data_IF_785620641331
#
_entry.id   IF_785620641331
#
_cell.length_a   1.000
_cell.length_b   1.000
_cell.length_c   1.000
_cell.angle_alpha   90.00
_cell.angle_beta   90.00
_cell.angle_gamma   90.00
#
_symmetry.space_group_name_H-M   'P 1'
#
loop_
_entity.id
_entity.type
_entity.pdbx_description
1 polymer ?
#
# COMPACT_ATOMS: atom_id res chain seq x y z
N UNK A 1 -33.15 25.72 -30.52
CA UNK A 1 -32.34 26.81 -30.43
C UNK A 1 -32.79 28.05 -30.36
N UNK A 2 -33.41 28.59 -29.84
CA UNK A 2 -33.56 30.14 -29.43
C UNK A 2 -33.36 30.96 -28.30
N UNK A 3 -33.02 32.24 -28.78
CA UNK A 3 -32.44 33.06 -27.48
C UNK A 3 -33.01 33.90 -27.02
N UNK A 4 -32.97 34.54 -25.51
CA UNK A 4 -33.18 35.58 -24.58
C UNK A 4 -34.13 36.68 -24.71
N UNK A 5 -34.34 37.40 -23.73
CA UNK A 5 -33.54 37.82 -22.73
C UNK A 5 -33.94 38.41 -21.37
N UNK A 6 -33.52 38.71 -20.47
CA UNK A 6 -33.47 39.23 -19.18
C UNK A 6 -34.52 40.60 -19.22
N UNK A 7 -34.37 40.99 -17.35
CA UNK A 7 -33.89 40.80 -16.43
C UNK A 7 -35.36 41.37 -14.98
N UNK A 8 -35.34 40.63 -14.47
CA UNK A 8 -35.46 41.38 -12.80
C UNK A 8 -34.67 41.11 -11.47
N UNK A 9 -34.21 42.15 -10.39
CA UNK A 9 -33.83 41.80 -9.53
C UNK A 9 -34.60 42.21 -8.31
N UNK A 10 -34.61 41.36 -7.44
CA UNK A 10 -35.31 42.07 -6.04
C UNK A 10 -35.46 40.78 -4.78
N UNK A 11 -34.65 41.77 -4.09
CA UNK A 11 -34.09 40.62 -2.14
C UNK A 11 -35.07 41.95 -1.52
N UNK A 12 -35.77 41.38 -0.42
CA UNK A 12 -35.88 41.98 1.17
C UNK A 12 -35.86 41.24 1.83
N UNK A 13 -35.40 41.33 3.19
CA UNK A 13 -35.28 40.82 4.36
C UNK A 13 -36.12 40.84 5.25
N UNK A 14 -36.62 39.89 6.39
CA UNK A 14 -37.14 40.45 7.70
C UNK A 14 -36.40 40.47 9.02
N UNK A 15 -36.93 40.95 9.69
CA UNK A 15 -36.16 40.93 10.74
C UNK A 15 -37.01 40.71 12.28
N UNK A 16 -36.17 40.69 13.46
CA UNK A 16 -36.66 40.03 14.71
C UNK A 16 -37.77 40.84 15.46
N UNK A 17 -38.51 39.83 16.30
CA UNK A 17 -38.75 40.18 17.89
C UNK A 17 -38.71 38.90 18.85
N UNK A 18 -37.94 38.95 19.86
CA UNK A 18 -37.36 38.90 21.33
C UNK A 18 -38.46 38.63 21.76
N UNK A 19 -38.15 38.13 22.94
CA UNK A 19 -38.55 37.77 24.17
C UNK A 19 -37.72 37.19 25.52
N UNK A 20 -37.78 37.57 26.81
CA UNK A 20 -36.92 37.89 27.95
C UNK A 20 -37.27 36.97 29.08
N UNK A 21 -36.17 36.37 29.82
CA UNK A 21 -35.26 36.92 30.68
C UNK A 21 -34.84 35.73 31.73
N UNK A 22 -33.98 35.91 32.25
CA UNK A 22 -33.00 35.16 33.68
C UNK A 22 -33.34 33.56 34.30
N UNK A 23 -32.49 33.23 35.16
CA UNK A 23 -30.99 33.02 35.61
C UNK A 23 -30.72 31.71 35.41
N UNK A 24 -29.70 31.22 36.26
CA UNK A 24 -28.54 31.41 36.91
C UNK A 24 -27.34 31.15 36.55
N UNK A 25 -26.03 31.64 37.32
CA UNK A 25 -24.86 31.01 37.28
C UNK A 25 -24.29 30.57 38.89
N UNK A 26 -23.62 29.50 38.93
CA UNK A 26 -23.28 28.51 40.02
C UNK A 26 -21.63 27.67 39.27
N UNK A 27 -20.85 27.91 39.88
CA UNK A 27 -19.29 26.89 39.59
C UNK A 27 -19.47 25.34 40.46
N UNK A 28 -19.15 24.91 39.32
CA UNK A 28 -17.93 23.67 40.04
C UNK A 28 -17.15 23.33 38.79
N UNK A 29 -15.70 22.73 39.28
CA UNK A 29 -14.38 22.89 38.82
C UNK A 29 -13.85 21.30 38.26
N UNK A 30 -13.22 21.09 37.37
CA UNK A 30 -12.73 19.73 36.76
C UNK A 30 -13.79 18.87 36.41
N UNK A 31 -13.47 17.81 35.48
CA UNK A 31 -11.76 17.45 34.68
C UNK A 31 -11.72 17.36 33.43
N UNK A 32 -10.49 17.89 32.94
CA UNK A 32 -9.88 17.40 31.65
C UNK A 32 -10.93 16.25 31.08
N UNK A 33 -10.82 16.16 29.23
CA UNK A 33 -9.98 16.32 28.65
C UNK A 33 -10.63 16.85 27.13
N UNK A 34 -9.58 18.37 26.80
CA UNK A 34 -9.37 18.81 25.80
C UNK A 34 -8.08 18.42 25.07
N UNK A 35 -8.40 17.10 24.13
CA UNK A 35 -7.50 17.17 22.52
C UNK A 35 -8.13 15.95 22.05
N UNK A 36 -9.43 16.44 21.10
CA UNK A 36 -9.66 15.17 20.37
C UNK A 36 -8.83 16.20 18.83
N UNK A 37 -7.26 15.69 19.24
CA UNK A 37 -6.40 15.66 18.24
C UNK A 37 -5.66 14.98 16.77
N UNK A 38 -7.20 14.27 16.02
CA UNK A 38 -6.95 13.96 14.72
C UNK A 38 -5.49 13.48 14.23
N UNK A 39 -5.47 12.25 14.70
CA UNK A 39 -4.38 10.84 14.51
C UNK A 39 -5.30 10.76 13.33
N UNK A 40 -5.44 11.25 11.78
CA UNK A 40 -5.79 10.73 10.52
C UNK A 40 -5.02 11.57 9.59
N UNK A 41 -4.80 10.92 8.70
CA UNK A 41 -4.42 11.41 7.36
C UNK A 41 -3.21 11.94 6.54
N UNK A 42 -2.02 11.71 7.31
CA UNK A 42 -0.23 11.59 6.56
C UNK A 42 0.32 11.24 6.45
N UNK A 43 0.17 9.56 7.38
CA UNK A 43 1.77 8.99 7.18
C UNK A 43 1.67 7.91 5.68
N UNK A 44 1.15 8.31 4.89
CA UNK A 44 1.34 7.33 3.46
C UNK A 44 2.49 7.84 2.58
N UNK A 45 3.12 9.22 3.25
CA UNK A 45 4.15 9.24 2.04
C UNK A 45 5.61 9.68 2.75
N UNK A 46 5.75 9.72 3.81
CA UNK A 46 7.03 9.98 4.88
C UNK A 46 7.83 8.37 4.82
N UNK A 47 9.09 8.52 4.82
CA UNK A 47 10.28 7.21 4.74
C UNK A 47 9.44 6.92 6.39
N UNK A 48 9.74 5.49 6.44
CA UNK A 48 10.24 5.08 7.70
C UNK A 48 11.00 5.72 8.97
N UNK A 49 10.86 6.59 9.90
CA UNK A 49 11.93 7.17 10.89
C UNK A 49 12.36 5.85 11.88
N UNK A 50 13.18 5.83 12.16
CA UNK A 50 13.80 4.29 13.27
C UNK A 50 15.07 4.68 13.22
N UNK A 51 15.44 4.40 14.76
CA UNK A 51 16.64 4.44 15.15
C UNK A 51 17.68 3.62 14.17
N UNK A 52 18.51 3.94 14.12
CA UNK A 52 19.76 3.02 13.06
C UNK A 52 20.13 2.05 13.51
N UNK A 53 19.78 0.40 13.90
CA UNK A 53 20.95 -0.21 13.63
C UNK A 53 20.15 -2.17 13.11
N UNK A 54 18.62 -1.76 13.67
CA UNK A 54 17.85 -3.21 13.32
C UNK A 54 17.25 -3.54 12.14
N UNK A 55 17.35 -5.20 11.49
CA UNK A 55 16.82 -5.57 10.62
C UNK A 55 15.61 -4.75 9.93
N UNK A 56 14.79 -4.74 11.26
CA UNK A 56 13.54 -4.30 10.52
C UNK A 56 12.93 -3.05 10.57
N UNK A 57 14.42 -2.27 10.59
CA UNK A 57 14.53 -0.58 10.12
C UNK A 57 14.70 -0.74 8.50
N UNK A 58 15.89 -1.66 8.15
CA UNK A 58 15.95 -2.16 6.95
C UNK A 58 14.80 -2.63 5.99
N UNK A 59 14.52 -3.60 6.56
CA UNK A 59 13.14 -3.98 5.72
C UNK A 59 12.31 -2.85 6.05
N UNK A 60 12.20 -2.22 6.51
CA UNK A 60 11.08 -1.55 6.52
C UNK A 60 10.90 -0.39 5.28
N UNK A 61 12.20 -0.18 5.32
CA UNK A 61 12.35 1.36 4.21
C UNK A 61 12.54 0.22 2.66
N UNK A 62 12.90 -0.52 3.24
CA UNK A 62 13.07 -1.73 1.62
C UNK A 62 11.64 -1.60 1.28
N UNK A 63 10.40 -2.50 2.14
CA UNK A 63 9.42 -2.29 1.98
C UNK A 63 8.34 -0.97 1.32
N UNK A 64 8.74 -0.19 1.57
CA UNK A 64 8.72 1.25 2.11
C UNK A 64 9.24 1.68 -0.01
N UNK A 65 9.77 1.67 0.01
CA UNK A 65 11.02 1.24 -1.62
C UNK A 65 9.86 0.97 -2.31
N UNK A 66 9.57 -0.68 -2.30
CA UNK A 66 8.79 -1.53 -2.94
C UNK A 66 7.70 -0.78 -3.31
N UNK A 67 6.69 0.06 -2.19
CA UNK A 67 5.35 0.16 -2.39
C UNK A 67 5.41 1.91 -3.54
N UNK A 68 6.33 2.84 -2.87
CA UNK A 68 6.38 3.66 -3.63
C UNK A 68 6.70 3.13 -5.73
N UNK A 69 7.42 2.05 -5.86
CA UNK A 69 7.26 1.44 -7.18
C UNK A 69 6.56 0.95 -7.79
N UNK A 70 5.37 0.82 -6.96
CA UNK A 70 4.04 0.63 -7.42
C UNK A 70 3.25 1.39 -6.99
N UNK A 71 3.63 3.20 -6.74
CA UNK A 71 2.44 4.19 -6.63
C UNK A 71 1.62 4.71 -8.05
N UNK A 72 0.52 4.61 -8.12
CA UNK A 72 -0.30 5.02 -9.06
C UNK A 72 -0.43 4.01 -10.26
N UNK A 73 0.32 2.64 -9.84
CA UNK A 73 -0.11 1.65 -10.93
C UNK A 73 -1.74 1.13 -11.26
N UNK A 74 -1.62 0.99 -12.84
CA UNK A 74 -3.19 0.17 -12.87
C UNK A 74 -2.66 -1.02 -13.01
N UNK A 75 -3.80 -1.37 -12.07
CA UNK A 75 -4.17 -2.76 -11.27
C UNK A 75 -5.46 -3.55 -12.37
N UNK A 76 -4.86 -4.49 -13.02
CA UNK A 76 -5.79 -5.80 -13.65
C UNK A 76 -6.14 -7.28 -12.75
N UNK A 77 -6.80 -7.49 -12.41
CA UNK A 77 -7.36 -9.09 -11.99
C UNK A 77 -8.14 -9.86 -12.38
N UNK A 78 -7.75 -11.08 -12.08
CA UNK A 78 -8.72 -11.90 -12.54
C UNK A 78 -8.84 -13.12 -11.55
N UNK A 79 -9.80 -13.92 -11.51
CA UNK A 79 -10.01 -15.08 -10.84
C UNK A 79 -10.39 -16.45 -11.33
N UNK A 80 -9.66 -17.67 -11.19
CA UNK A 80 -9.86 -18.89 -11.72
C UNK A 80 -9.83 -19.84 -10.96
N UNK A 81 -11.03 -20.68 -10.06
CA UNK A 81 -11.26 -21.46 -9.22
C UNK A 81 -11.25 -20.83 -8.16
N UNK A 82 -10.29 -21.22 -7.07
CA UNK A 82 -10.21 -20.36 -5.65
C UNK A 82 -9.14 -19.59 -5.97
N UNK A 83 -8.46 -19.31 -6.64
CA UNK A 83 -7.12 -18.70 -7.02
C UNK A 83 -7.49 -17.19 -7.50
N UNK A 84 -6.62 -16.13 -6.87
CA UNK A 84 -6.84 -14.38 -7.54
C UNK A 84 -5.47 -14.62 -8.14
N UNK A 85 -5.46 -14.06 -9.55
CA UNK A 85 -4.41 -13.32 -10.22
C UNK A 85 -4.62 -12.06 -10.07
N UNK A 86 -3.20 -11.04 -9.82
CA UNK A 86 -3.24 -9.57 -9.97
C UNK A 86 -2.22 -8.93 -10.91
N UNK A 87 -1.93 -8.22 -11.69
CA UNK A 87 -0.52 -7.84 -12.08
C UNK A 87 -0.81 -6.18 -11.77
N UNK A 88 -0.13 -5.46 -11.45
CA UNK A 88 -0.21 -3.96 -11.80
C UNK A 88 0.99 -3.30 -12.59
N UNK A 89 0.54 -2.37 -13.32
CA UNK A 89 1.60 -1.88 -14.60
C UNK A 89 1.55 -0.12 -14.28
N UNK A 90 2.45 -0.03 -14.36
CA UNK A 90 3.29 1.34 -14.99
C UNK A 90 3.64 1.47 -16.56
N UNK A 91 3.08 2.48 -17.51
CA UNK A 91 3.26 3.29 -18.71
C UNK A 91 2.92 1.56 -19.22
N UNK A 92 2.11 0.85 -19.15
CA UNK A 92 2.09 -0.89 -19.73
C UNK A 92 3.51 -1.55 -19.83
N UNK A 93 4.26 -1.33 -18.82
CA UNK A 93 5.41 -2.51 -18.00
C UNK A 93 4.74 -2.91 -16.48
N UNK A 94 4.94 -4.16 -16.00
CA UNK A 94 4.46 -4.67 -14.93
C UNK A 94 5.58 -4.34 -13.84
N UNK A 95 5.23 -3.83 -12.53
CA UNK A 95 5.82 -3.88 -11.46
C UNK A 95 5.69 -4.24 -10.32
N UNK A 96 4.68 -4.89 -10.22
CA UNK A 96 4.12 -5.46 -9.09
C UNK A 96 2.91 -6.95 -9.73
N UNK A 97 3.36 -8.44 -9.46
CA UNK A 97 2.33 -9.46 -9.89
C UNK A 97 2.01 -9.97 -8.49
N UNK A 98 0.60 -10.56 -8.16
CA UNK A 98 0.76 -11.62 -7.39
C UNK A 98 -0.24 -12.55 -7.85
N UNK A 99 -0.32 -13.80 -7.00
CA UNK A 99 -1.25 -14.88 -6.96
C UNK A 99 -1.50 -15.49 -5.47
N UNK A 100 -2.90 -15.31 -5.11
CA UNK A 100 -3.42 -15.78 -4.40
C UNK A 100 -4.47 -16.36 -3.92
N UNK A 101 -4.81 -17.75 -3.28
CA UNK A 101 -5.56 -17.91 -2.78
C UNK A 101 -6.98 -16.72 -1.95
N UNK A 102 -8.22 -16.78 -3.30
CA UNK A 102 -9.43 -15.95 -2.85
C UNK A 102 -9.62 -15.88 -1.26
N UNK A 103 -9.78 -16.68 -0.59
CA UNK A 103 -10.70 -16.75 0.64
C UNK A 103 -9.27 -16.75 1.84
N UNK A 104 -8.20 -16.98 1.64
CA UNK A 104 -7.17 -17.34 2.65
C UNK A 104 -6.09 -15.94 2.63
N UNK A 105 -5.87 -15.67 1.30
CA UNK A 105 -4.67 -14.13 1.24
C UNK A 105 -3.26 -15.18 0.36
N UNK A 106 -3.32 -16.23 1.09
CA UNK A 106 -2.04 -16.91 1.43
C UNK A 106 -1.75 -17.10 -0.04
N UNK A 107 -0.09 -16.88 -0.77
CA UNK A 107 0.08 -17.35 -2.22
C UNK A 107 1.17 -16.76 -1.88
N UNK A 108 1.68 -15.62 -3.40
CA UNK A 108 2.78 -14.87 -3.63
C UNK A 108 3.12 -13.89 -3.89
N UNK A 109 3.55 -12.69 -4.23
CA UNK A 109 3.65 -11.00 -4.50
C UNK A 109 5.50 -11.49 -5.19
N UNK A 110 5.50 -10.60 -6.44
CA UNK A 110 6.43 -10.35 -6.95
C UNK A 110 6.40 -8.44 -7.15
N UNK A 111 7.61 -7.89 -7.16
CA UNK A 111 7.82 -6.56 -7.51
C UNK A 111 9.39 -6.46 -8.70
N UNK A 112 9.09 -5.75 -9.67
CA UNK A 112 9.53 -5.80 -10.91
C UNK A 112 10.50 -4.16 -10.66
N UNK A 113 11.43 -4.45 -11.58
CA UNK A 113 12.51 -3.19 -11.64
C UNK A 113 13.15 -3.36 -12.84
N UNK A 114 12.62 -2.54 -14.10
CA UNK A 114 13.52 -3.02 -15.22
C UNK A 114 13.24 -4.49 -15.97
N UNK A 115 12.34 -4.62 -15.72
CA UNK A 115 11.40 -5.94 -16.17
C UNK A 115 12.40 -7.18 -15.01
N UNK A 116 12.90 -7.28 -14.35
CA UNK A 116 13.44 -7.80 -13.52
C UNK A 116 13.02 -8.16 -11.95
N UNK A 117 12.66 -9.05 -11.56
CA UNK A 117 12.17 -9.51 -9.94
C UNK A 117 13.56 -8.72 -8.88
N UNK A 118 13.15 -7.93 -7.90
CA UNK A 118 13.76 -7.50 -7.69
C UNK A 118 13.41 -7.39 -5.89
N UNK A 119 12.04 -7.98 -5.55
CA UNK A 119 11.93 -8.92 -4.34
C UNK A 119 10.30 -9.66 -5.06
N UNK A 120 10.27 -11.06 -4.11
CA UNK A 120 9.51 -11.60 -3.75
C UNK A 120 9.06 -12.30 -1.93
N UNK A 121 7.13 -11.54 -2.07
CA UNK A 121 6.99 -11.79 -0.51
C UNK A 121 6.04 -13.21 -0.43
N UNK A 122 6.63 -14.11 0.13
CA UNK A 122 5.45 -14.69 0.46
C UNK A 122 4.67 -14.64 1.53
N UNK A 123 3.00 -15.14 0.98
CA UNK A 123 1.82 -14.28 2.29
C UNK A 123 1.49 -15.33 2.95
N UNK A 124 1.88 -16.43 3.02
CA UNK A 124 2.02 -17.68 4.14
C UNK A 124 2.59 -16.99 5.51
N UNK A 125 4.03 -16.83 5.54
CA UNK A 125 4.88 -16.97 6.42
C UNK A 125 5.59 -15.15 6.50
N UNK A 126 5.31 -13.87 5.68
CA UNK A 126 5.38 -13.32 5.42
C UNK A 126 6.75 -12.74 4.99
N UNK A 127 7.87 -13.77 4.51
CA UNK A 127 9.06 -13.64 4.67
C UNK A 127 9.18 -13.18 2.99
N UNK A 128 9.86 -12.17 3.13
CA UNK A 128 10.43 -11.61 2.00
C UNK A 128 12.08 -11.64 1.08
N UNK A 129 12.17 -11.99 0.24
CA UNK A 129 13.12 -12.67 -0.79
C UNK A 129 13.58 -11.09 -1.52
N UNK A 130 14.75 -10.83 -1.48
CA UNK A 130 15.33 -9.68 -2.35
C UNK A 130 16.48 -9.95 -3.30
N UNK A 131 16.39 -9.34 -4.48
CA UNK A 131 17.42 -9.57 -5.60
C UNK A 131 18.23 -8.74 -5.50
N UNK A 132 19.49 -8.42 -5.74
CA UNK A 132 20.39 -7.10 -6.41
C UNK A 132 20.39 -7.81 -7.80
N UNK A 133 20.13 -7.40 -9.02
CA UNK A 133 20.54 -7.46 -10.58
C UNK A 133 19.97 -8.87 -10.84
N UNK A 134 19.18 -9.18 -10.18
CA UNK A 134 18.83 -10.71 -10.05
C UNK A 134 19.52 -12.10 -9.61
N UNK A 135 20.65 -11.29 -9.03
CA UNK A 135 21.11 -12.79 -7.71
C UNK A 135 20.59 -12.25 -5.90
N UNK A 136 20.64 -13.39 -5.37
CA UNK A 136 19.67 -13.45 -4.27
C UNK A 136 20.71 -12.69 -3.14
N UNK A 137 20.14 -11.79 -2.43
CA UNK A 137 20.96 -10.62 -1.82
C UNK A 137 20.73 -11.17 -0.15
N UNK A 138 19.29 -10.98 0.49
CA UNK A 138 19.28 -11.78 1.48
C UNK A 138 17.75 -11.62 1.69
N UNK A 139 17.61 -12.79 2.56
CA UNK A 139 15.36 -12.96 3.24
C UNK A 139 15.67 -12.69 4.49
N UNK A 140 14.35 -11.64 4.29
CA UNK A 140 13.76 -11.12 5.79
C UNK A 140 12.76 -11.75 6.30
N UNK A 141 12.56 -12.10 7.12
CA UNK A 141 11.50 -13.31 8.13
C UNK A 141 10.93 -12.38 8.95
N UNK A 142 9.65 -12.39 9.75
CA UNK A 142 9.10 -11.75 10.76
C UNK A 142 8.89 -10.53 10.87
N UNK A 143 8.81 -10.02 9.57
CA UNK A 143 8.86 -7.95 9.84
C UNK A 143 10.41 -8.00 9.85
N UNK A 144 11.45 -8.65 9.34
CA UNK A 144 12.49 -8.21 9.15
C UNK A 144 13.57 -8.28 10.60
N UNK A 145 13.21 -9.14 11.64
CA UNK A 145 13.85 -9.18 13.21
C UNK A 145 14.45 -9.77 12.59
N UNK A 146 14.45 -11.25 11.76
CA UNK A 146 15.99 -12.33 11.21
C UNK A 146 15.87 -11.90 10.06
N UNK A 147 17.19 -12.05 9.25
CA UNK A 147 17.94 -11.79 8.03
C UNK A 147 18.72 -12.71 7.86
N UNK A 148 18.49 -13.61 6.85
CA UNK A 148 19.28 -14.58 6.42
C UNK A 148 20.35 -13.86 5.25
N UNK A 149 21.38 -13.76 5.24
CA UNK A 149 22.72 -13.29 3.99
C UNK A 149 23.26 -14.56 3.32
N UNK A 150 23.65 -15.49 4.20
CA UNK A 150 24.57 -16.68 3.77
C UNK A 150 23.68 -17.59 3.19
N UNK A 151 23.78 -17.99 1.77
CA UNK A 151 22.91 -19.45 1.12
C UNK A 151 24.11 -20.41 0.74
N UNK A 152 23.30 -21.67 1.12
CA UNK A 152 23.59 -22.49 0.09
C UNK A 152 23.57 -22.77 -1.19
N UNK A 153 24.45 -23.30 -2.31
CA UNK A 153 24.76 -23.02 -3.47
C UNK A 153 22.89 -23.33 -4.34
N UNK A 154 22.46 -24.74 -3.22
CA UNK A 154 21.11 -25.08 -3.78
C UNK A 154 19.84 -24.14 -3.65
N UNK A 155 20.15 -23.66 -2.33
CA UNK A 155 18.82 -22.19 -2.15
C UNK A 155 19.16 -21.15 -2.83
N UNK A 156 20.39 -20.39 -3.08
CA UNK A 156 20.60 -19.67 -4.37
C UNK A 156 19.83 -19.75 -5.68
N UNK A 157 20.57 -21.38 -6.17
CA UNK A 157 19.51 -21.43 -7.23
C UNK A 157 18.21 -21.51 -7.04
N UNK A 158 17.39 -22.34 -6.26
CA UNK A 158 15.82 -22.19 -6.03
C UNK A 158 15.77 -21.06 -6.47
N UNK A 159 16.02 -20.07 -5.73
CA UNK A 159 15.59 -18.67 -4.85
C UNK A 159 15.34 -17.93 -6.26
N UNK A 160 16.84 -18.25 -7.11
CA UNK A 160 17.20 -17.06 -8.42
C UNK A 160 16.29 -17.97 -9.18
N UNK A 161 15.85 -18.76 -9.44
CA UNK A 161 15.25 -19.65 -10.50
C UNK A 161 13.56 -19.27 -10.02
N UNK A 162 13.27 -19.31 -8.91
CA UNK A 162 11.77 -18.45 -8.28
C UNK A 162 12.07 -17.28 -8.96
N UNK A 163 12.75 -16.67 -9.03
CA UNK A 163 13.04 -15.02 -9.34
C UNK A 163 12.71 -14.59 -10.80
N UNK A 164 13.36 -15.93 -11.63
CA UNK A 164 12.89 -16.19 -13.10
C UNK A 164 11.97 -16.58 -13.81
N UNK A 165 11.22 -17.45 -12.70
CA UNK A 165 9.84 -18.34 -13.58
C UNK A 165 8.39 -17.83 -12.58
N UNK A 166 8.45 -18.23 -11.43
CA UNK A 166 7.48 -18.41 -10.57
C UNK A 166 6.12 -16.95 -10.89
N UNK A 167 6.70 -15.93 -11.76
CA UNK A 167 5.60 -14.90 -11.97
C UNK A 167 5.24 -15.34 -13.67
N UNK A 168 5.37 -16.44 -14.21
CA UNK A 168 5.07 -16.26 -15.49
C UNK A 168 3.76 -17.27 -15.51
N UNK A 169 3.50 -18.16 -14.77
CA UNK A 169 1.59 -18.09 -14.52
C UNK A 169 1.17 -16.88 -14.84
N UNK A 170 1.40 -16.27 -13.82
CA UNK A 170 0.51 -14.75 -13.67
C UNK A 170 0.18 -14.32 -14.76
N UNK A 171 1.58 -14.14 -15.56
CA UNK A 171 1.47 -13.40 -16.97
C UNK A 171 0.70 -14.17 -17.73
N UNK A 172 1.01 -15.03 -17.60
CA UNK A 172 0.17 -16.66 -18.79
C UNK A 172 -1.56 -15.59 -18.52
N UNK A 173 -2.42 -16.13 -17.50
CA UNK A 173 -3.45 -15.71 -16.89
C UNK A 173 -4.11 -14.41 -17.58
N UNK A 174 -3.41 -13.36 -17.18
CA UNK A 174 -2.94 -11.98 -17.24
C UNK A 174 -2.78 -11.40 -18.75
N UNK A 175 -2.44 -12.50 -19.65
CA UNK A 175 -2.19 -11.62 -20.97
C UNK A 175 -1.15 -10.97 -21.04
N UNK A 176 -0.12 -10.83 -19.88
CA UNK A 176 0.92 -9.88 -19.75
C UNK A 176 2.27 -10.36 -21.28
N UNK A 177 3.00 -9.90 -21.50
CA UNK A 177 3.87 -9.95 -22.65
C UNK A 177 5.25 -9.68 -22.24
#
# INVERSE_FOLDING_TARGET
MFKLWYSESGVPQINQSVFKLLTTAAFSIGILFANASQLQANELNDAPTCDNSSGECFYAHRMYQLEQLTQGCRETRRVEGNMTYTVCRINGRPVRASESLTELGDGVGYWFENGKVVAIQRFHDGSTIFFNRGKLAEVYFDGGSQVQSEFSATERQELETLARNGYRDIFRKLNVR
#
